data_IF_365220628750
#
_entry.id   IF_365220628750
#
_cell.length_a   1.000
_cell.length_b   1.000
_cell.length_c   1.000
_cell.angle_alpha   90.00
_cell.angle_beta   90.00
_cell.angle_gamma   90.00
#
_symmetry.space_group_name_H-M   'P 1'
#
loop_
_entity.id
_entity.type
_entity.pdbx_description
1 polymer ?
#
# COMPACT_ATOMS: atom_id res chain seq x y z
N UNK A 1 -5.29 1.58 -20.06
CA UNK A 1 -4.33 2.50 -19.80
C UNK A 1 -3.89 2.61 -18.58
N UNK A 2 -2.53 2.95 -18.36
CA UNK A 2 -1.85 3.01 -17.10
C UNK A 2 -1.33 4.49 -16.96
N UNK A 3 -0.73 4.87 -15.94
CA UNK A 3 -0.36 6.49 -15.56
C UNK A 3 0.81 6.39 -16.87
N UNK A 4 1.59 5.52 -16.77
CA UNK A 4 3.23 5.73 -17.47
C UNK A 4 2.62 5.74 -19.10
N UNK A 5 1.39 5.03 -19.85
CA UNK A 5 1.35 5.09 -21.03
C UNK A 5 0.59 6.29 -21.21
N UNK A 6 -0.05 7.34 -20.62
CA UNK A 6 -0.70 8.94 -20.71
C UNK A 6 0.31 9.80 -20.61
N UNK A 7 1.32 9.45 -19.24
CA UNK A 7 2.12 10.63 -19.80
C UNK A 7 3.30 10.46 -20.44
N UNK A 8 4.01 9.21 -20.91
CA UNK A 8 4.51 9.13 -22.17
C UNK A 8 4.35 9.38 -23.50
N UNK A 9 2.88 9.63 -24.15
CA UNK A 9 2.53 10.42 -24.90
C UNK A 9 2.23 11.47 -24.59
N UNK A 10 2.06 12.24 -23.43
CA UNK A 10 2.76 13.76 -22.88
C UNK A 10 3.77 14.43 -23.04
N UNK A 11 4.67 13.68 -23.57
CA UNK A 11 5.86 13.76 -23.69
C UNK A 11 6.95 13.41 -22.33
N UNK A 12 6.85 13.00 -20.94
CA UNK A 12 7.19 12.55 -20.04
C UNK A 12 8.37 11.35 -20.37
N UNK A 13 9.33 10.96 -20.20
CA UNK A 13 9.92 9.98 -19.81
C UNK A 13 9.60 8.99 -18.59
N UNK A 14 9.10 8.03 -18.72
CA UNK A 14 8.42 7.01 -17.63
C UNK A 14 9.34 6.17 -17.02
N UNK A 15 9.45 5.85 -15.91
CA UNK A 15 10.70 5.13 -15.25
C UNK A 15 9.81 4.15 -14.53
N UNK A 16 10.11 2.80 -13.99
CA UNK A 16 9.65 1.82 -13.01
C UNK A 16 10.99 1.18 -12.36
N UNK A 17 11.16 1.28 -10.93
CA UNK A 17 11.60 0.43 -10.20
C UNK A 17 11.07 -0.25 -9.15
N UNK A 18 11.35 -1.63 -8.83
CA UNK A 18 10.31 -2.73 -7.68
C UNK A 18 9.54 -3.74 -8.44
N UNK A 19 8.22 -3.59 -7.81
CA UNK A 19 7.50 -4.94 -7.88
C UNK A 19 6.40 -4.13 -8.87
N UNK A 20 6.25 -4.79 -9.93
CA UNK A 20 5.08 -4.88 -11.02
C UNK A 20 3.95 -5.42 -10.33
N UNK A 21 3.44 -6.81 -10.10
CA UNK A 21 2.48 -7.83 -10.00
C UNK A 21 1.19 -7.39 -10.91
N UNK A 22 1.34 -7.02 -12.20
CA UNK A 22 0.49 -6.62 -13.10
C UNK A 22 0.59 -7.77 -14.50
N UNK A 23 1.29 -8.67 -14.23
CA UNK A 23 1.19 -9.87 -15.45
C UNK A 23 2.82 -10.18 -15.67
N UNK A 24 3.02 -11.37 -15.02
CA UNK A 24 4.46 -11.87 -15.07
C UNK A 24 4.65 -13.01 -16.40
N UNK A 25 3.49 -13.44 -16.89
CA UNK A 25 3.48 -14.33 -18.03
C UNK A 25 2.50 -13.72 -19.35
N UNK A 26 3.37 -13.48 -20.36
CA UNK A 26 3.49 -13.00 -21.54
C UNK A 26 4.27 -11.39 -21.38
N UNK A 27 4.75 -11.37 -22.35
CA UNK A 27 5.69 -9.59 -22.42
C UNK A 27 4.86 -8.71 -22.63
N UNK A 28 3.45 -8.97 -23.17
CA UNK A 28 2.51 -7.80 -23.61
C UNK A 28 2.39 -7.07 -22.34
N UNK A 29 2.48 -7.55 -21.20
CA UNK A 29 1.87 -7.33 -19.86
C UNK A 29 2.56 -6.47 -18.96
N UNK A 30 4.37 -6.62 -19.53
CA UNK A 30 5.14 -6.36 -19.12
C UNK A 30 5.57 -4.77 -19.13
N UNK A 31 6.10 -4.37 -17.67
CA UNK A 31 5.97 -2.63 -17.85
C UNK A 31 6.64 -2.09 -18.98
N UNK A 32 7.49 -2.66 -19.86
CA UNK A 32 7.52 -1.60 -20.69
C UNK A 32 6.36 -1.54 -21.76
N UNK A 33 5.78 -2.30 -22.15
CA UNK A 33 5.00 -2.90 -23.09
C UNK A 33 3.67 -2.07 -22.55
N UNK A 34 4.13 -1.35 -21.08
CA UNK A 34 2.83 -0.83 -20.27
C UNK A 34 2.84 0.39 -19.98
N UNK A 35 3.91 1.25 -20.80
CA UNK A 35 4.54 2.78 -21.04
C UNK A 35 5.32 3.03 -20.35
N UNK A 36 5.87 2.02 -19.75
CA UNK A 36 7.68 2.20 -18.99
C UNK A 36 8.63 2.75 -20.13
N UNK A 37 9.77 3.38 -19.69
CA UNK A 37 10.71 3.50 -21.01
C UNK A 37 11.93 2.51 -20.22
N UNK A 38 11.92 2.73 -18.87
CA UNK A 38 12.96 1.57 -18.59
C UNK A 38 12.24 0.98 -17.29
N UNK A 39 12.65 -0.30 -16.75
CA UNK A 39 12.20 -1.00 -15.76
C UNK A 39 13.59 -1.55 -14.84
N UNK A 40 13.55 -1.43 -13.70
CA UNK A 40 14.43 -2.74 -13.02
C UNK A 40 13.60 -3.40 -11.70
N UNK A 41 13.18 -4.62 -11.55
CA UNK A 41 12.19 -5.05 -10.32
C UNK A 41 11.61 -6.60 -10.62
N UNK A 42 11.20 -6.67 -10.04
CA UNK A 42 10.19 -8.41 -10.10
C UNK A 42 8.77 -7.92 -10.99
N UNK A 43 9.01 -9.02 -11.45
CA UNK A 43 7.22 -9.50 -12.48
C UNK A 43 6.57 -9.81 -11.23
N UNK A 44 6.49 -11.00 -9.98
CA UNK A 44 5.87 -11.55 -9.68
C UNK A 44 5.53 -10.57 -8.01
N UNK A 45 4.42 -10.82 -7.23
CA UNK A 45 3.94 -10.00 -6.30
C UNK A 45 4.55 -10.23 -5.18
N UNK A 46 6.05 -11.42 -4.89
CA UNK A 46 7.06 -11.30 -3.79
C UNK A 46 7.79 -12.14 -4.34
N UNK A 47 9.45 -11.93 -3.84
CA UNK A 47 10.58 -12.25 -3.78
C UNK A 47 11.43 -12.31 -3.05
N UNK A 48 12.56 -13.51 -2.82
CA UNK A 48 13.78 -13.38 -1.34
C UNK A 48 14.18 -11.47 -2.13
N UNK A 49 14.44 -10.95 -0.41
CA UNK A 49 14.89 -9.43 -0.73
C UNK A 49 16.77 -9.76 -0.91
N UNK A 50 17.23 -10.75 -0.71
CA UNK A 50 17.94 -11.12 -0.39
C UNK A 50 18.86 -12.17 -1.63
N UNK A 51 18.03 -12.90 -2.70
CA UNK A 51 18.31 -13.37 -3.69
C UNK A 51 17.39 -13.88 -4.12
N UNK A 52 16.57 -12.61 -5.23
CA UNK A 52 15.80 -13.16 -6.25
C UNK A 52 15.86 -14.15 -6.87
N UNK A 53 14.68 -15.30 -7.67
CA UNK A 53 15.66 -15.65 -8.19
C UNK A 53 14.38 -16.98 -9.13
N UNK A 54 14.13 -17.51 -10.11
CA UNK A 54 13.72 -18.09 -10.66
C UNK A 54 12.65 -17.53 -10.98
N UNK A 55 11.03 -17.40 -10.95
CA UNK A 55 9.72 -17.11 -11.59
C UNK A 55 9.84 -16.21 -11.19
N UNK A 56 10.45 -15.49 -9.96
CA UNK A 56 10.76 -14.25 -8.88
C UNK A 56 11.59 -13.62 -8.94
N UNK A 57 12.41 -13.68 -10.22
CA UNK A 57 13.82 -12.95 -10.29
C UNK A 57 13.96 -11.78 -11.45
N UNK A 58 15.01 -11.07 -10.91
CA UNK A 58 14.88 -9.51 -11.75
C UNK A 58 14.93 -9.66 -13.27
N UNK A 59 14.39 -8.42 -13.44
CA UNK A 59 14.32 -7.91 -14.95
C UNK A 59 14.46 -6.77 -14.79
N UNK A 60 15.61 -6.53 -15.72
CA UNK A 60 15.90 -5.40 -16.18
C UNK A 60 15.48 -4.82 -17.99
N UNK A 61 14.50 -3.90 -17.85
CA UNK A 61 13.81 -3.59 -19.43
C UNK A 61 12.63 -4.88 -19.66
N UNK A 62 13.14 -5.25 -20.22
CA UNK A 62 12.98 -7.14 -20.89
C UNK A 62 13.75 -8.21 -20.65
N UNK A 63 15.17 -7.95 -20.17
CA UNK A 63 15.71 -8.75 -19.91
C UNK A 63 15.58 -9.56 -18.69
N UNK A 64 15.36 -10.86 -18.41
CA UNK A 64 15.35 -11.89 -16.85
C UNK A 64 17.04 -11.46 -16.67
N UNK A 65 17.40 -11.07 -15.64
CA UNK A 65 18.73 -11.54 -14.70
C UNK A 65 19.26 -12.55 -14.19
N UNK A 66 20.52 -12.63 -14.26
CA UNK A 66 21.11 -13.86 -13.60
C UNK A 66 20.42 -13.39 -12.06
N UNK A 67 20.62 -14.46 -10.83
CA UNK A 67 20.23 -14.59 -9.91
C UNK A 67 21.62 -13.55 -9.05
N UNK A 68 21.62 -12.21 -8.54
CA UNK A 68 22.74 -10.90 -8.00
C UNK A 68 23.37 -12.12 -7.19
N UNK A 69 24.68 -11.86 -6.90
CA UNK A 69 25.74 -11.94 -6.03
C UNK A 69 25.33 -11.28 -4.88
N UNK A 70 26.22 -11.50 -3.77
CA UNK A 70 25.87 -11.16 -2.64
C UNK A 70 26.96 -10.40 -2.32
N UNK A 71 27.29 -9.26 -1.32
CA UNK A 71 25.60 -8.86 -0.61
C UNK A 71 25.16 -7.76 -1.78
N UNK A 72 23.14 -8.45 -1.46
CA UNK A 72 22.46 -7.73 -2.33
C UNK A 72 21.14 -7.81 -1.45
N UNK A 73 20.30 -6.21 -1.89
CA UNK A 73 19.09 -6.07 -1.18
C UNK A 73 18.31 -5.55 -2.20
N UNK A 74 16.98 -6.27 -2.55
CA UNK A 74 15.62 -5.50 -3.06
C UNK A 74 15.74 -4.27 -2.73
N UNK A 75 15.88 -3.52 -1.70
CA UNK A 75 14.96 -2.34 -1.41
C UNK A 75 16.22 -1.12 -2.23
N UNK A 76 17.18 -1.58 -1.73
CA UNK A 76 18.85 -0.95 -2.26
C UNK A 76 18.64 -0.34 -3.53
N UNK A 77 18.48 -1.84 -4.08
CA UNK A 77 18.69 -2.03 -5.75
C UNK A 77 17.51 -1.44 -6.20
N UNK A 78 16.29 -1.25 -5.66
CA UNK A 78 15.32 -0.92 -6.40
C UNK A 78 15.37 1.05 -6.23
N UNK A 79 15.94 2.03 -5.61
CA UNK A 79 16.33 3.28 -5.32
C UNK A 79 17.65 3.03 -6.34
N UNK A 80 18.50 2.55 -6.45
CA UNK A 80 19.67 2.67 -6.85
C UNK A 80 19.41 2.95 -8.59
N UNK A 81 18.34 2.34 -8.77
CA UNK A 81 18.24 2.09 -10.43
C UNK A 81 17.28 2.74 -11.25
N UNK A 82 16.26 2.92 -9.25
CA UNK A 82 15.51 4.68 -9.37
C UNK A 82 16.00 6.02 -9.79
N UNK A 83 17.30 5.94 -9.03
CA UNK A 83 17.92 7.15 -9.00
C UNK A 83 19.11 7.50 -10.68
N UNK A 84 19.24 6.13 -10.68
CA UNK A 84 19.98 5.87 -11.86
C UNK A 84 18.94 6.15 -12.93
N UNK A 85 18.06 5.64 -13.39
CA UNK A 85 17.17 6.23 -15.03
C UNK A 85 16.92 7.85 -14.46
N UNK A 86 16.67 8.04 -13.92
CA UNK A 86 16.65 9.89 -13.78
C UNK A 86 18.17 10.67 -13.89
N UNK A 87 19.45 9.83 -13.75
CA UNK A 87 20.50 10.51 -13.84
C UNK A 87 20.83 10.39 -15.36
N UNK A 88 20.71 9.11 -16.06
CA UNK A 88 20.62 8.29 -17.59
C UNK A 88 19.91 9.46 -18.51
N UNK A 89 19.35 10.28 -18.14
CA UNK A 89 18.27 11.40 -18.41
C UNK A 89 19.37 12.65 -19.26
N UNK A 90 19.11 12.80 -20.60
CA UNK A 90 20.02 13.48 -21.67
C UNK A 90 19.59 14.33 -21.91
N UNK A 91 18.13 15.04 -21.50
CA UNK A 91 17.16 16.51 -22.43
C UNK A 91 17.01 16.46 -20.58
N UNK A 92 15.72 17.68 -21.20
CA UNK A 92 15.04 18.25 -19.97
C UNK A 92 13.82 18.04 -19.37
N UNK A 93 13.54 17.04 -20.69
CA UNK A 93 11.71 16.84 -20.32
C UNK A 93 11.75 16.28 -19.23
N UNK A 94 10.30 16.78 -18.62
CA UNK A 94 9.92 15.93 -17.06
C UNK A 94 9.86 14.37 -17.16
N UNK A 95 9.91 14.07 -15.90
CA UNK A 95 9.86 12.20 -15.86
C UNK A 95 8.36 12.09 -14.95
N UNK A 96 8.03 10.63 -14.56
CA UNK A 96 7.30 9.77 -13.94
C UNK A 96 8.27 8.84 -13.65
N UNK A 97 8.44 8.57 -12.29
CA UNK A 97 9.07 7.96 -11.87
C UNK A 97 8.18 7.06 -10.59
N UNK A 98 8.19 5.41 -11.11
CA UNK A 98 6.82 4.56 -10.06
C UNK A 98 8.35 3.94 -9.30
N UNK A 99 8.55 4.24 -7.80
CA UNK A 99 9.41 3.19 -6.97
C UNK A 99 7.98 2.33 -6.04
N UNK A 100 8.07 1.08 -6.63
CA UNK A 100 7.32 0.36 -6.26
C UNK A 100 7.99 -0.84 -5.39
N UNK A 101 8.39 -0.20 -3.59
CA UNK A 101 8.85 -1.37 -3.04
C UNK A 101 8.29 -2.58 -3.18
N UNK A 102 9.03 -3.95 -2.99
CA UNK A 102 8.21 -4.87 -2.44
C UNK A 102 8.25 -5.18 -0.61
N UNK A 103 8.93 -4.07 -0.22
CA UNK A 103 9.07 -4.12 1.38
C UNK A 103 8.27 -3.63 2.03
N UNK A 104 7.13 -3.72 3.13
CA UNK A 104 7.67 -4.76 3.96
C UNK A 104 6.94 -5.81 3.71
N UNK A 105 6.56 -6.60 2.46
CA UNK A 105 6.22 -7.62 2.09
C UNK A 105 6.62 -8.95 2.47
N UNK A 106 6.19 -9.69 3.56
CA UNK A 106 7.23 -11.56 3.59
C UNK A 106 8.11 -11.66 2.27
N UNK A 107 8.62 -12.32 2.19
CA UNK A 107 9.16 -12.73 3.55
C UNK A 107 9.84 -11.82 4.33
N UNK A 108 9.86 -12.49 5.49
CA UNK A 108 10.99 -11.66 6.60
C UNK A 108 12.34 -11.79 6.47
N UNK A 109 12.80 -10.67 5.98
CA UNK A 109 14.46 -10.45 5.23
C UNK A 109 14.93 -9.08 5.70
N UNK A 110 15.69 -8.94 6.10
CA UNK A 110 16.33 -7.73 6.21
C UNK A 110 18.27 -8.10 6.78
N UNK A 111 18.57 -6.58 6.90
CA UNK A 111 20.25 -6.50 7.13
C UNK A 111 20.06 -6.55 8.65
N UNK A 112 21.01 -7.12 9.24
CA UNK A 112 21.24 -7.92 11.03
C UNK A 112 21.72 -6.51 11.31
N UNK A 113 22.36 -5.05 10.59
CA UNK A 113 22.73 -4.59 11.92
C UNK A 113 21.21 -3.54 11.91
N UNK A 114 20.38 -3.66 10.79
CA UNK A 114 18.93 -3.08 11.38
C UNK A 114 18.00 -3.69 12.05
N UNK A 115 17.73 -5.13 12.12
CA UNK A 115 17.33 -6.00 12.77
C UNK A 115 17.80 -5.53 14.69
N UNK A 116 18.76 -5.71 14.40
CA UNK A 116 19.72 -5.34 16.23
C UNK A 116 19.14 -3.94 16.92
N UNK A 117 18.33 -2.85 16.08
CA UNK A 117 18.08 -1.68 16.22
C UNK A 117 16.59 -1.74 17.09
N UNK A 118 15.59 -3.11 16.43
CA UNK A 118 14.54 -3.02 16.77
C UNK A 118 14.66 -4.76 18.06
N UNK A 119 15.11 -5.60 18.17
CA UNK A 119 14.86 -6.98 18.51
C UNK A 119 14.55 -6.74 20.01
N UNK A 120 15.54 -6.03 20.79
CA UNK A 120 14.90 -5.45 22.58
C UNK A 120 14.05 -4.66 22.33
N UNK A 121 13.73 -3.89 21.62
CA UNK A 121 12.29 -3.12 22.16
C UNK A 121 11.05 -3.67 22.08
N UNK A 122 11.20 -4.56 20.86
CA UNK A 122 9.73 -5.94 21.06
C UNK A 122 9.85 -6.94 21.48
N UNK A 123 11.21 -7.25 22.63
CA UNK A 123 11.21 -7.85 23.43
C UNK A 123 10.46 -7.65 24.72
N UNK A 124 11.14 -6.86 24.93
CA UNK A 124 10.80 -5.89 26.39
C UNK A 124 9.12 -5.56 26.26
N UNK A 125 8.73 -4.97 25.25
CA UNK A 125 7.38 -4.17 25.59
C UNK A 125 5.99 -4.95 24.93
N UNK A 126 6.93 -5.76 24.01
CA UNK A 126 5.42 -6.85 23.53
C UNK A 126 4.02 -5.54 22.79
N UNK A 127 3.37 -6.75 22.34
CA UNK A 127 2.38 -5.73 21.33
C UNK A 127 1.42 -4.86 21.94
N UNK A 128 0.89 -5.87 23.26
CA UNK A 128 -0.25 -4.78 23.97
C UNK A 128 0.71 -3.22 24.22
N UNK A 129 2.16 -3.10 25.14
CA UNK A 129 2.52 -1.86 24.83
C UNK A 129 2.78 -1.09 24.04
N UNK A 130 3.27 -1.74 22.95
CA UNK A 130 3.54 -1.29 21.52
C UNK A 130 2.35 -0.56 20.96
N UNK A 131 1.14 -1.49 21.11
CA UNK A 131 -0.13 -0.69 20.43
C UNK A 131 -0.50 0.41 21.24
N UNK A 132 -0.37 0.47 23.05
CA UNK A 132 -0.69 1.89 23.42
C UNK A 132 0.42 2.83 23.16
N UNK A 133 1.76 2.54 23.08
CA UNK A 133 2.37 3.60 22.57
C UNK A 133 2.24 4.46 21.21
N UNK A 134 2.03 3.36 20.20
CA UNK A 134 1.51 3.71 18.68
C UNK A 134 0.03 4.66 19.00
N UNK A 135 -0.84 4.53 19.80
CA UNK A 135 -2.20 5.10 20.01
C UNK A 135 -1.62 6.74 20.45
N UNK A 136 -0.88 6.51 21.24
CA UNK A 136 -0.84 7.77 22.08
C UNK A 136 0.45 8.71 21.02
N UNK A 137 1.15 8.44 20.39
CA UNK A 137 1.95 8.92 19.21
C UNK A 137 1.22 9.26 17.92
N UNK A 138 0.18 8.72 17.67
CA UNK A 138 -0.95 8.81 16.51
C UNK A 138 -1.79 10.37 17.06
N UNK A 139 -2.29 9.82 18.27
CA UNK A 139 -2.85 11.21 18.93
C UNK A 139 -2.01 12.57 19.04
N UNK A 140 -1.17 12.46 19.88
CA UNK A 140 -0.57 13.13 19.67
C UNK A 140 0.18 14.20 18.02
N UNK A 141 0.60 13.63 17.33
CA UNK A 141 0.75 13.55 15.57
C UNK A 141 -1.03 14.14 15.11
N UNK A 142 -2.11 14.05 15.81
CA UNK A 142 -3.31 14.25 15.26
C UNK A 142 -3.26 13.88 14.47
N UNK A 143 -3.23 12.73 14.14
CA UNK A 143 -3.79 11.30 13.20
C UNK A 143 -4.73 10.76 13.34
N UNK A 144 -5.06 10.68 14.71
CA UNK A 144 -6.63 9.95 15.48
C UNK A 144 -7.27 11.29 16.63
N UNK A 145 -8.03 10.88 16.77
CA UNK A 145 -8.47 12.16 17.65
C UNK A 145 -8.40 11.32 19.48
N UNK A 146 -8.05 11.87 20.05
CA UNK A 146 -7.97 12.05 21.63
C UNK A 146 -8.64 10.36 21.99
N UNK A 147 -10.03 10.74 22.25
CA UNK A 147 -10.88 9.27 22.69
C UNK A 147 -11.47 8.18 21.73
N UNK A 148 -10.59 7.87 20.66
CA UNK A 148 -10.45 6.57 19.40
C UNK A 148 -10.10 5.63 20.35
N UNK A 149 -10.82 5.12 20.73
CA UNK A 149 -10.89 3.35 20.80
C UNK A 149 -10.12 2.14 20.37
N UNK A 150 -9.75 1.59 20.65
CA UNK A 150 -9.16 0.11 19.80
C UNK A 150 -10.06 -0.47 18.84
N UNK A 151 -9.73 -1.04 17.85
CA UNK A 151 -10.70 -1.86 17.98
C UNK A 151 -9.97 -3.40 18.65
N UNK A 152 -11.48 -4.32 18.48
CA UNK A 152 -11.49 -5.36 19.67
C UNK A 152 -9.99 -6.12 19.11
N UNK A 153 -9.60 -6.67 19.63
CA UNK A 153 -8.58 -7.63 20.05
C UNK A 153 -8.43 -9.05 19.94
N UNK A 154 -8.19 -9.60 18.74
CA UNK A 154 -8.49 -10.74 18.47
C UNK A 154 -7.35 -11.82 18.72
N UNK A 155 -6.61 -11.75 19.26
CA UNK A 155 -5.00 -12.47 19.36
C UNK A 155 -5.13 -12.80 21.05
N UNK A 156 -4.15 -13.43 21.59
CA UNK A 156 -3.77 -13.60 22.64
C UNK A 156 -2.66 -12.54 23.24
N UNK A 157 -3.10 -12.39 24.45
CA UNK A 157 -2.26 -11.00 25.11
C UNK A 157 -1.00 -11.21 25.47
N UNK A 158 0.20 -10.47 25.50
CA UNK A 158 1.25 -10.87 25.42
C UNK A 158 1.76 -11.39 26.84
N UNK A 159 1.22 -11.36 27.76
CA UNK A 159 1.43 -12.30 29.09
C UNK A 159 0.84 -13.35 29.21
N UNK A 160 0.44 -13.80 28.32
CA UNK A 160 -0.42 -15.24 27.79
C UNK A 160 0.44 -15.88 26.79
N UNK A 161 1.63 -15.47 26.21
CA UNK A 161 2.81 -16.68 25.64
C UNK A 161 3.88 -16.52 26.79
N UNK A 162 4.23 -18.10 26.24
CA UNK A 162 5.47 -18.58 26.77
C UNK A 162 6.80 -17.37 26.08
N UNK A 163 7.95 -17.29 27.27
CA UNK A 163 9.10 -17.03 26.82
C UNK A 163 9.58 -17.41 25.22
N UNK A 164 9.72 -18.25 25.08
CA UNK A 164 9.99 -18.85 23.83
C UNK A 164 9.35 -18.01 22.50
N UNK A 165 8.44 -18.31 23.00
CA UNK A 165 7.17 -17.79 21.82
C UNK A 165 7.14 -16.17 21.99
N UNK A 166 7.44 -15.43 23.00
CA UNK A 166 7.73 -13.89 23.25
C UNK A 166 9.00 -13.79 22.31
N UNK A 167 10.29 -14.62 22.34
CA UNK A 167 11.53 -14.49 21.44
C UNK A 167 11.06 -14.59 20.09
N UNK A 168 10.34 -15.51 19.59
CA UNK A 168 9.91 -16.02 18.17
C UNK A 168 9.08 -14.70 17.64
N UNK A 169 7.91 -13.93 18.28
CA UNK A 169 7.42 -13.12 17.48
C UNK A 169 7.71 -11.74 17.35
N UNK A 170 9.13 -11.11 18.66
CA UNK A 170 9.70 -10.29 18.78
C UNK A 170 10.69 -9.86 17.83
N UNK A 171 11.46 -11.31 17.65
CA UNK A 171 12.48 -11.23 16.70
C UNK A 171 11.39 -10.74 14.80
N UNK A 172 10.58 -11.79 14.71
CA UNK A 172 9.96 -11.27 13.63
C UNK A 172 9.29 -9.74 13.32
N UNK A 173 9.00 -9.35 14.51
CA UNK A 173 8.93 -7.97 14.27
C UNK A 173 9.87 -7.19 14.13
N UNK A 174 11.33 -7.47 15.09
CA UNK A 174 11.98 -6.77 14.62
C UNK A 174 12.96 -6.72 13.23
N UNK A 175 12.52 -7.72 12.43
CA UNK A 175 12.66 -7.88 11.16
C UNK A 175 11.82 -7.30 10.08
N UNK A 176 10.50 -6.97 10.48
CA UNK A 176 9.49 -6.34 9.98
C UNK A 176 9.81 -4.70 9.60
N UNK A 177 10.58 -4.43 10.94
CA UNK A 177 10.87 -3.39 11.47
C UNK A 177 12.00 -2.43 10.73
N UNK A 178 13.05 -3.29 10.74
CA UNK A 178 14.15 -3.61 10.15
C UNK A 178 13.86 -3.15 8.41
N UNK A 179 12.70 -3.97 7.71
CA UNK A 179 12.41 -3.85 6.03
C UNK A 179 12.05 -2.15 6.06
N UNK A 180 11.17 -2.01 6.92
CA UNK A 180 10.41 -0.47 7.31
C UNK A 180 11.58 0.88 7.55
N UNK A 181 12.49 0.23 8.16
CA UNK A 181 13.46 1.44 8.21
C UNK A 181 14.11 1.48 6.99
N UNK A 182 14.51 0.35 6.39
CA UNK A 182 15.57 0.28 4.92
C UNK A 182 14.73 0.70 4.06
N UNK A 183 13.37 1.33 4.03
CA UNK A 183 12.21 1.68 2.96
C UNK A 183 12.64 3.26 3.23
N UNK A 184 12.65 3.56 4.66
CA UNK A 184 12.79 4.97 5.13
C UNK A 184 13.81 5.55 4.63
N UNK A 185 15.03 5.03 4.63
CA UNK A 185 16.35 5.25 4.13
C UNK A 185 16.19 5.50 3.15
N UNK A 186 15.94 4.70 2.22
CA UNK A 186 16.04 4.39 0.40
C UNK A 186 15.24 5.89 -0.04
N UNK A 187 14.10 6.22 0.50
CA UNK A 187 12.97 7.40 0.16
C UNK A 187 13.86 8.33 0.66
N UNK A 188 14.47 8.68 1.59
CA UNK A 188 15.17 9.22 2.04
C UNK A 188 16.73 9.76 0.87
N UNK A 189 16.99 8.40 0.63
CA UNK A 189 18.28 8.58 -0.44
C UNK A 189 17.83 9.31 -1.96
N UNK A 190 16.69 9.08 -2.46
CA UNK A 190 16.35 9.16 -3.81
C UNK A 190 15.45 11.02 -3.46
N UNK A 191 14.95 11.01 -2.43
CA UNK A 191 15.01 12.97 -1.89
C UNK A 191 16.33 13.58 -2.00
N UNK A 192 16.88 12.75 -1.38
CA UNK A 192 18.31 13.79 -1.55
C UNK A 192 19.20 13.66 -2.51
N UNK A 193 19.00 12.84 -3.22
CA UNK A 193 19.30 13.16 -4.70
C UNK A 193 18.85 13.77 -6.13
N UNK A 194 17.25 13.89 -5.43
CA UNK A 194 16.45 15.15 -6.42
C UNK A 194 16.71 16.60 -6.04
N UNK A 195 16.88 16.58 -4.96
CA UNK A 195 17.74 18.04 -4.18
C UNK A 195 18.94 18.52 -4.49
N UNK A 196 19.82 17.33 -4.35
CA UNK A 196 21.20 17.51 -4.69
C UNK A 196 21.08 18.18 -6.36
N UNK A 197 20.37 17.86 -7.51
CA UNK A 197 20.08 18.04 -8.35
C UNK A 197 19.51 18.88 -9.40
N UNK A 198 18.61 19.68 -7.95
CA UNK A 198 17.53 20.68 -8.25
C UNK A 198 16.20 20.12 -8.68
N UNK A 199 15.67 19.09 -8.51
CA UNK A 199 14.93 18.80 -9.15
C UNK A 199 13.24 18.32 -8.61
N UNK A 200 13.49 18.16 -6.74
CA UNK A 200 12.93 18.06 -6.05
C UNK A 200 11.48 18.98 -5.98
N UNK A 201 11.85 20.50 -5.94
CA UNK A 201 11.40 21.51 -5.73
C UNK A 201 9.83 21.60 -6.97
N UNK A 202 10.44 21.19 -7.64
CA UNK A 202 9.43 20.86 -9.10
C UNK A 202 9.04 19.53 -9.34
N UNK A 203 8.93 18.30 -8.24
CA UNK A 203 8.47 17.05 -8.03
C UNK A 203 7.33 17.10 -7.27
N UNK A 204 6.15 16.13 -7.76
CA UNK A 204 5.40 15.59 -7.04
C UNK A 204 5.69 14.45 -6.32
N UNK A 205 5.98 14.39 -5.25
CA UNK A 205 6.23 13.25 -4.64
C UNK A 205 4.99 12.93 -4.04
N UNK A 206 3.97 11.87 -3.96
CA UNK A 206 3.33 11.07 -3.55
C UNK A 206 3.90 9.69 -2.91
N UNK A 207 3.68 9.50 -1.54
CA UNK A 207 4.12 8.26 -0.76
C UNK A 207 2.61 7.27 -0.01
N UNK A 208 2.38 6.13 -0.47
CA UNK A 208 1.44 5.51 0.21
C UNK A 208 1.86 4.13 0.42
N UNK A 209 0.96 3.50 1.20
CA UNK A 209 0.88 2.15 1.09
C UNK A 209 -0.58 1.12 0.47
N UNK A 210 -0.24 0.89 -0.34
CA UNK A 210 -1.20 -0.29 -1.56
C UNK A 210 -1.93 -0.90 -0.41
N UNK A 211 -2.19 -1.32 0.53
CA UNK A 211 -3.13 -1.79 1.37
C UNK A 211 -2.73 -1.77 3.26
N UNK A 212 -3.58 -2.25 4.15
CA UNK A 212 -3.28 -2.76 5.43
C UNK A 212 -2.19 -3.24 5.31
N UNK A 213 -1.86 -3.99 6.82
CA UNK A 213 -0.86 -4.60 7.13
C UNK A 213 -1.23 -5.89 6.97
N UNK A 214 -0.01 -7.18 6.25
CA UNK A 214 -0.53 -7.91 5.76
C UNK A 214 -0.52 -9.46 7.10
N UNK A 215 -1.66 -10.16 7.30
CA UNK A 215 -1.68 -11.01 8.23
C UNK A 215 -1.62 -12.17 7.75
N UNK A 216 -0.79 -12.81 6.40
CA UNK A 216 -1.06 -13.87 5.83
C UNK A 216 0.31 -14.81 6.53
N UNK A 217 0.35 -15.86 6.83
CA UNK A 217 -1.13 -16.68 6.41
C UNK A 217 -2.20 -17.30 7.68
N UNK A 218 -2.42 -15.95 7.95
CA UNK A 218 -3.03 -15.82 8.99
C UNK A 218 -2.48 -16.63 10.61
N UNK A 219 -1.85 -16.84 10.57
CA UNK A 219 -1.39 -17.48 12.12
C UNK A 219 -1.27 -16.77 13.06
N UNK A 220 -1.48 -16.90 13.75
CA UNK A 220 -1.41 -15.76 15.40
C UNK A 220 -0.09 -15.33 15.39
N UNK A 221 1.01 -16.22 15.39
CA UNK A 221 2.74 -15.78 15.76
C UNK A 221 3.29 -15.96 14.27
N UNK A 222 2.64 -16.09 13.45
CA UNK A 222 3.69 -15.63 12.07
C UNK A 222 3.41 -17.33 11.06
N UNK A 223 4.06 -17.43 10.03
CA UNK A 223 3.67 -18.15 9.55
C UNK A 223 5.50 -18.34 8.76
N UNK A 224 5.47 -19.68 8.76
CA UNK A 224 7.53 -20.33 8.37
C UNK A 224 8.33 -20.40 9.58
N UNK A 225 9.57 -20.68 9.72
CA UNK A 225 10.35 -20.71 10.79
C UNK A 225 11.27 -19.74 11.46
N UNK A 226 11.21 -19.42 12.32
CA UNK A 226 12.21 -18.38 12.42
C UNK A 226 13.97 -18.86 12.19
N UNK A 227 14.38 -19.95 11.72
CA UNK A 227 15.42 -20.19 11.00
C UNK A 227 15.71 -20.08 10.17
N UNK A 228 14.13 -19.88 8.77
CA UNK A 228 14.10 -19.50 8.05
C UNK A 228 14.35 -17.93 7.45
N UNK A 229 14.20 -17.07 8.49
CA UNK A 229 14.43 -15.95 8.37
C UNK A 229 15.53 -15.51 8.08
N UNK A 230 15.67 -14.84 6.67
CA UNK A 230 17.36 -14.04 6.59
C UNK A 230 17.94 -15.47 5.33
N UNK A 231 16.74 -16.36 5.41
CA UNK A 231 17.62 -17.21 4.61
C UNK A 231 17.42 -17.15 3.17
N UNK A 232 18.59 -16.66 1.92
CA UNK A 232 18.53 -16.35 0.74
C UNK A 232 18.07 -17.52 0.03
N UNK A 233 18.22 -18.84 0.59
CA UNK A 233 17.37 -20.01 -0.33
C UNK A 233 15.81 -20.17 0.38
N UNK A 234 16.04 -19.62 1.26
CA UNK A 234 14.09 -19.99 1.97
C UNK A 234 12.92 -20.33 0.73
N UNK A 235 12.41 -21.56 0.41
CA UNK A 235 11.50 -21.71 -0.16
C UNK A 235 10.27 -21.27 0.29
N UNK A 236 9.54 -21.05 1.50
CA UNK A 236 8.95 -21.08 2.47
C UNK A 236 8.86 -19.52 2.90
N UNK A 237 7.91 -18.64 2.69
CA UNK A 237 7.81 -17.01 2.80
C UNK A 237 7.42 -16.93 4.37
N UNK A 238 8.44 -16.92 5.61
CA UNK A 238 8.10 -16.37 7.08
C UNK A 238 7.55 -15.00 6.75
N UNK A 239 6.38 -14.50 7.83
CA UNK A 239 5.88 -13.60 7.87
C UNK A 239 5.89 -13.31 9.91
N UNK A 240 5.15 -12.12 10.20
CA UNK A 240 5.28 -11.78 11.77
C UNK A 240 4.25 -12.31 11.99
N UNK A 241 2.95 -12.39 11.00
CA UNK A 241 1.59 -13.19 11.99
C UNK A 241 0.80 -12.00 11.97
N UNK A 242 -0.78 -12.57 12.17
CA UNK A 242 -1.80 -11.72 12.51
C UNK A 242 -1.99 -10.71 14.05
N UNK A 243 -0.95 -11.22 14.85
CA UNK A 243 -0.88 -10.43 16.03
C UNK A 243 -0.10 -9.35 15.38
N UNK A 244 0.91 -9.11 15.06
CA UNK A 244 1.66 -8.27 14.52
C UNK A 244 1.11 -7.28 13.93
N UNK A 245 0.07 -7.83 12.57
CA UNK A 245 -0.69 -6.91 11.43
C UNK A 245 -1.35 -6.28 12.25
N UNK A 246 -2.33 -6.73 12.95
CA UNK A 246 -3.29 -5.91 14.04
C UNK A 246 -2.56 -4.68 14.70
N UNK A 247 -1.50 -4.67 15.69
CA UNK A 247 -0.83 -4.08 15.78
C UNK A 247 -0.30 -2.91 15.20
N UNK A 248 0.01 -2.96 13.43
CA UNK A 248 0.80 -2.27 12.74
C UNK A 248 -0.48 -1.59 12.02
N UNK A 249 -1.77 -1.75 12.60
CA UNK A 249 -2.85 -1.24 11.85
C UNK A 249 -3.68 -0.72 12.82
N UNK A 250 -3.16 -0.53 14.14
CA UNK A 250 -3.67 0.47 15.30
C UNK A 250 -3.97 1.37 14.63
N UNK A 251 -5.25 2.08 15.44
CA UNK A 251 -6.20 1.71 16.11
C UNK A 251 -7.47 0.70 15.55
N UNK A 252 -7.44 0.44 14.16
CA UNK A 252 -8.49 0.06 13.43
C UNK A 252 -8.71 -1.45 13.42
N UNK A 253 -9.47 -2.07 13.05
CA UNK A 253 -9.75 -3.11 12.72
C UNK A 253 -9.60 -4.43 11.68
N UNK A 254 -9.27 -5.43 12.04
CA UNK A 254 -8.66 -6.25 10.73
C UNK A 254 -7.39 -5.64 9.94
N UNK A 255 -7.04 -6.29 8.68
CA UNK A 255 -5.70 -5.85 7.69
C UNK A 255 -5.97 -6.32 6.58
N UNK A 256 -4.69 -6.41 5.88
CA UNK A 256 -5.05 -6.48 4.40
C UNK A 256 -6.04 -7.64 4.41
N UNK A 257 -6.99 -7.86 2.90
CA UNK A 257 -7.67 -8.75 2.38
C UNK A 257 -9.17 -8.09 2.91
N UNK A 258 -8.90 -7.72 4.07
CA UNK A 258 -10.30 -7.45 4.71
C UNK A 258 -10.86 -5.37 4.33
N UNK A 259 -11.94 -5.32 4.08
CA UNK A 259 -12.43 -3.91 3.66
C UNK A 259 -12.54 -3.38 5.24
N UNK A 260 -12.51 -3.70 6.15
CA UNK A 260 -12.52 -2.82 7.67
C UNK A 260 -11.46 -1.70 7.45
N UNK A 261 -11.34 -0.58 8.14
CA UNK A 261 -10.31 0.34 8.17
C UNK A 261 -8.85 -0.04 8.35
N UNK A 262 -8.62 -1.45 8.86
CA UNK A 262 -7.47 -1.80 9.47
C UNK A 262 -6.67 -2.68 7.67
N UNK A 263 -7.22 -2.97 6.71
CA UNK A 263 -7.19 -2.85 5.39
C UNK A 263 -6.97 -1.90 4.41
N UNK A 264 -8.05 -1.08 4.65
CA UNK A 264 -8.12 -0.41 3.33
C UNK A 264 -7.58 1.20 3.30
N UNK A 265 -7.85 1.44 5.02
CA UNK A 265 -7.64 3.03 5.47
C UNK A 265 -6.63 3.34 5.52
N UNK A 266 -5.11 3.01 4.36
CA UNK A 266 -3.86 3.48 4.37
C UNK A 266 -3.36 5.07 4.41
N UNK A 267 -2.28 5.66 5.02
CA UNK A 267 -2.03 6.96 4.73
C UNK A 267 -1.40 7.53 3.38
N UNK A 268 -1.64 8.83 2.90
CA UNK A 268 -1.15 8.98 1.87
C UNK A 268 -0.48 10.26 1.78
N UNK A 269 0.76 10.64 1.33
CA UNK A 269 1.49 11.67 2.13
C UNK A 269 1.98 12.66 0.50
N UNK A 270 1.41 13.73 0.58
CA UNK A 270 1.47 14.40 -1.17
C UNK A 270 2.80 15.55 -0.43
N UNK A 271 3.79 16.02 -1.79
CA UNK A 271 4.48 16.86 -0.97
C UNK A 271 4.65 17.45 -2.85
N UNK A 272 4.60 18.99 -2.80
CA UNK A 272 5.11 19.54 -4.01
C UNK A 272 5.27 20.87 -3.59
N UNK A 273 6.49 21.58 -3.00
CA UNK A 273 7.01 22.37 -2.75
C UNK A 273 6.50 23.62 -3.75
N UNK A 274 6.84 23.76 -5.18
CA UNK A 274 6.52 24.80 -5.85
C UNK A 274 5.27 25.04 -5.96
N UNK A 275 3.95 24.24 -5.93
CA UNK A 275 2.59 24.23 -6.23
C UNK A 275 1.78 23.88 -4.62
N UNK A 276 2.46 23.62 -3.60
CA UNK A 276 1.49 23.29 -1.78
C UNK A 276 2.28 23.97 -1.36
N UNK A 277 2.88 25.55 -1.49
CA UNK A 277 3.94 26.21 -0.66
C UNK A 277 3.57 26.28 0.84
N UNK A 278 1.74 26.68 0.80
CA UNK A 278 1.42 26.90 1.93
C UNK A 278 0.88 26.02 2.68
N UNK A 279 1.23 24.91 2.32
CA UNK A 279 0.48 23.51 2.73
C UNK A 279 0.99 22.50 3.75
N UNK A 280 2.55 23.00 4.65
CA UNK A 280 3.34 21.89 4.98
C UNK A 280 2.75 21.56 6.15
N UNK A 281 2.85 20.61 6.39
CA UNK A 281 2.41 19.67 7.47
C UNK A 281 1.11 19.70 7.77
N UNK A 282 0.45 19.97 7.00
CA UNK A 282 -1.25 20.06 6.73
C UNK A 282 -2.00 18.29 7.06
N UNK A 283 -2.90 18.46 7.62
CA UNK A 283 -3.74 17.34 7.22
C UNK A 283 -4.71 17.66 6.32
N UNK A 284 -4.71 16.66 5.04
CA UNK A 284 -6.47 16.49 4.84
C UNK A 284 -7.24 15.43 5.15
N UNK A 285 -8.09 15.45 5.71
CA UNK A 285 -9.28 14.63 6.11
C UNK A 285 -10.36 14.26 5.48
N UNK A 286 -10.13 14.68 4.19
CA UNK A 286 -11.20 14.16 3.19
C UNK A 286 -10.46 13.04 2.45
N UNK A 287 -11.49 11.83 2.61
CA UNK A 287 -11.26 10.78 2.00
C UNK A 287 -11.08 10.69 0.45
N UNK A 288 -9.88 10.12 0.38
CA UNK A 288 -9.93 9.63 -1.33
C UNK A 288 -9.12 7.85 -1.25
N UNK A 289 -9.18 7.54 -2.59
CA UNK A 289 -8.87 6.14 -2.54
C UNK A 289 -7.89 5.85 -4.12
N UNK A 290 -7.38 4.85 -3.90
CA UNK A 290 -6.26 4.64 -5.23
C UNK A 290 -6.62 4.67 -6.70
N UNK A 291 -8.28 4.98 -6.96
CA UNK A 291 -8.39 5.79 -8.25
C UNK A 291 -8.34 6.90 -8.25
N UNK A 292 -7.99 7.26 -7.29
CA UNK A 292 -7.79 8.99 -7.57
C UNK A 292 -6.05 9.24 -8.02
N UNK A 293 -5.32 8.67 -7.98
CA UNK A 293 -3.56 9.34 -8.25
C UNK A 293 -3.75 9.10 -9.63
N UNK A 294 -4.98 8.82 -10.51
CA UNK A 294 -4.96 8.92 -11.89
C UNK A 294 -5.27 10.42 -12.17
N UNK A 295 -6.49 10.90 -11.98
CA UNK A 295 -6.50 12.30 -11.69
C UNK A 295 -6.07 13.01 -11.58
N UNK A 296 -5.28 12.99 -10.41
CA UNK A 296 -5.00 13.79 -9.53
C UNK A 296 -3.29 14.15 -10.56
N UNK A 297 -2.65 12.85 -10.80
CA UNK A 297 -1.18 13.01 -11.76
C UNK A 297 -1.78 13.91 -13.23
N UNK A 298 -3.04 13.82 -13.64
CA UNK A 298 -3.28 14.12 -14.96
C UNK A 298 -3.49 15.83 -14.78
N UNK A 299 -4.02 16.13 -13.42
CA UNK A 299 -4.17 17.61 -13.36
C UNK A 299 -2.81 18.38 -13.11
N UNK A 300 -2.40 17.48 -12.01
CA UNK A 300 -0.67 18.18 -12.21
C UNK A 300 0.08 18.17 -13.20
N UNK A 301 -0.03 17.55 -14.27
CA UNK A 301 1.10 17.34 -15.83
C UNK A 301 0.10 18.47 -17.33
N UNK A 302 -1.36 18.45 -16.73
CA UNK A 302 -2.25 18.85 -17.88
C UNK A 302 -2.39 17.69 -18.80
N UNK A 303 -1.77 16.45 -18.56
CA UNK A 303 -2.00 15.30 -19.66
C UNK A 303 -3.58 14.99 -19.19
N UNK A 304 -4.24 14.61 -20.91
CA UNK A 304 -5.56 14.02 -21.25
C UNK A 304 -5.57 12.58 -21.12
N UNK A 305 -6.74 12.16 -20.50
CA UNK A 305 -7.10 10.63 -20.44
C UNK A 305 -7.52 10.49 -21.84
N UNK A 306 -6.75 9.39 -22.93
CA UNK A 306 -7.33 9.14 -24.00
C UNK A 306 -9.23 8.25 -24.04
N UNK A 307 -9.68 8.30 -25.05
CA UNK A 307 -11.02 7.40 -25.05
C UNK A 307 -10.65 6.30 -25.50
N UNK A 308 -9.87 6.39 -26.61
CA UNK A 308 -9.13 5.01 -27.15
C UNK A 308 -8.03 4.35 -26.82
N UNK A 309 -7.93 2.89 -26.69
CA UNK A 309 -6.40 2.74 -26.40
C UNK A 309 -6.29 1.87 -27.80
N UNK A 310 -4.75 1.79 -27.71
CA UNK A 310 -4.27 1.20 -29.18
C UNK A 310 -4.54 0.33 -29.87
N UNK A 311 -5.22 0.84 -31.15
CA UNK A 311 -5.98 -0.10 -32.44
C UNK A 311 -7.62 -0.17 -31.69
N UNK A 312 -7.75 1.29 -31.24
CA UNK A 312 -9.19 1.89 -31.77
C UNK A 312 -10.17 1.89 -30.54
N UNK A 313 -10.11 0.54 -29.33
CA UNK A 313 -10.58 0.21 -28.79
C UNK A 313 -11.05 1.22 -27.65
N UNK A 314 -12.71 1.41 -27.32
CA UNK A 314 -12.77 2.44 -26.24
C UNK A 314 -12.30 1.67 -25.38
N UNK A 315 -12.02 2.35 -24.37
CA UNK A 315 -11.62 2.14 -22.65
C UNK A 315 -12.33 2.90 -21.93
N UNK A 316 -12.34 2.08 -20.74
CA UNK A 316 -13.44 2.89 -19.52
C UNK A 316 -12.83 4.43 -18.48
N UNK A 317 -14.07 5.01 -18.76
CA UNK A 317 -13.71 6.35 -17.96
C UNK A 317 -13.38 6.57 -16.95
N UNK A 318 -12.49 7.17 -16.32
CA UNK A 318 -12.06 7.39 -15.35
C UNK A 318 -12.88 7.64 -14.00
N UNK A 319 -12.90 6.29 -12.88
CA UNK A 319 -13.83 6.64 -12.00
C UNK A 319 -13.35 7.43 -10.89
N UNK A 320 -12.11 7.93 -10.42
CA UNK A 320 -11.29 8.61 -9.78
C UNK A 320 -11.50 9.96 -9.61
N UNK A 321 -11.63 10.87 -8.70
CA UNK A 321 -11.30 12.30 -8.94
C UNK A 321 -10.62 12.82 -8.59
N UNK A 322 -9.53 14.41 -8.89
CA UNK A 322 -8.25 14.85 -8.30
C UNK A 322 -8.84 14.97 -6.89
N UNK A 323 -7.75 15.15 -6.05
CA UNK A 323 -7.16 14.84 -4.66
C UNK A 323 -6.68 16.42 -4.44
N UNK A 324 -6.78 17.11 -5.44
CA UNK A 324 -6.28 18.77 -5.13
C UNK A 324 -7.02 19.95 -4.67
N UNK A 325 -8.39 19.65 -5.47
CA UNK A 325 -9.45 20.56 -4.62
C UNK A 325 -9.71 20.11 -2.90
N UNK A 326 -9.46 18.70 -2.51
CA UNK A 326 -9.35 18.21 -0.80
C UNK A 326 -8.14 19.03 -0.47
N UNK A 327 -7.19 18.75 -0.96
CA UNK A 327 -5.77 19.72 -0.32
C UNK A 327 -5.29 20.67 -0.24
N UNK A 328 -6.42 21.44 -1.31
CA UNK A 328 -6.51 22.95 -1.06
C UNK A 328 -8.09 23.39 -0.64
N UNK A 329 -8.15 22.93 0.15
CA UNK A 329 -9.49 23.05 1.34
C UNK A 329 -10.84 23.61 0.26
N UNK A 330 -11.09 23.13 -1.04
CA UNK A 330 -11.55 24.07 -2.01
C UNK A 330 -13.18 23.17 -1.76
N UNK A 331 -13.05 21.91 -1.00
CA UNK A 331 -14.06 20.56 -0.88
C UNK A 331 -14.00 19.89 0.29
N UNK A 332 -15.33 19.04 0.90
CA UNK A 332 -14.79 18.31 2.38
C UNK A 332 -15.26 16.97 1.57
N UNK A 333 -15.62 16.27 0.50
CA UNK A 333 -15.73 15.53 -0.61
C UNK A 333 -14.93 15.42 -1.56
N UNK A 334 -14.99 14.37 -1.92
CA UNK A 334 -14.43 14.04 -3.65
C UNK A 334 -15.24 13.28 -3.92
N UNK A 335 -16.27 12.02 -3.28
CA UNK A 335 -17.41 11.29 -3.85
C UNK A 335 -18.38 10.92 -3.00
N UNK A 336 -19.31 11.04 -3.66
CA UNK A 336 -20.92 10.50 -3.21
C UNK A 336 -20.67 8.97 -2.63
N UNK A 337 -19.80 8.58 -3.21
CA UNK A 337 -19.56 7.04 -3.16
C UNK A 337 -18.41 6.10 -3.14
N UNK A 338 -17.78 5.27 -2.06
CA UNK A 338 -16.64 4.35 -2.80
C UNK A 338 -16.93 3.03 -2.79
N UNK A 339 -16.11 2.33 -3.19
CA UNK A 339 -16.75 0.90 -3.32
C UNK A 339 -15.47 0.01 -3.35
N UNK A 340 -15.63 -1.09 -2.46
CA UNK A 340 -14.47 -2.00 -2.62
C UNK A 340 -15.23 -3.61 -2.47
N UNK A 341 -14.68 -4.39 -3.06
CA UNK A 341 -14.67 -5.76 -3.30
C UNK A 341 -13.15 -6.78 -3.64
N UNK A 342 -12.73 -7.46 -2.54
CA UNK A 342 -11.93 -8.43 -2.48
C UNK A 342 -12.19 -9.52 -2.23
N UNK A 343 -11.65 -10.86 -2.90
CA UNK A 343 -12.14 -12.02 -2.09
C UNK A 343 -13.32 -12.65 -1.36
N UNK A 344 -14.57 -11.85 -1.60
CA UNK A 344 -15.77 -11.38 -1.33
C UNK A 344 -15.59 -10.80 0.17
N UNK A 345 -15.01 -10.05 0.28
CA UNK A 345 -14.97 -8.61 1.14
C UNK A 345 -15.26 -7.77 0.44
N UNK A 346 -16.62 -7.13 1.22
CA UNK A 346 -17.30 -6.23 0.26
C UNK A 346 -17.59 -5.17 1.32
N UNK A 347 -17.69 -3.74 0.24
CA UNK A 347 -17.97 -2.41 0.88
C UNK A 347 -18.03 -1.70 0.42
N UNK A 348 -19.04 -0.43 1.24
CA UNK A 348 -19.63 0.78 0.37
C UNK A 348 -19.20 1.89 1.39
N UNK A 349 -18.89 3.16 1.20
CA UNK A 349 -19.05 4.07 1.80
C UNK A 349 -19.87 5.40 0.72
N UNK A 350 -20.63 6.15 2.07
CA UNK A 350 -21.83 7.02 1.53
C UNK A 350 -21.66 7.99 2.45
N UNK A 351 -20.45 9.23 2.52
CA UNK A 351 -20.18 10.59 3.78
C UNK A 351 -19.88 9.34 4.88
N UNK A 352 -20.61 9.65 5.75
CA UNK A 352 -20.24 9.18 6.84
C UNK A 352 -20.59 7.73 7.39
N UNK A 353 -21.79 7.16 6.38
CA UNK A 353 -21.80 5.61 6.81
C UNK A 353 -20.74 4.63 6.01
N UNK A 354 -20.24 3.81 6.56
CA UNK A 354 -19.88 2.03 5.98
C UNK A 354 -20.39 1.34 6.08
N UNK A 355 -21.63 0.52 4.83
CA UNK A 355 -21.46 -0.61 5.13
C UNK A 355 -20.72 -1.77 4.70
N UNK A 356 -20.43 -2.97 5.37
CA UNK A 356 -19.29 -3.66 5.13
C UNK A 356 -19.98 -5.34 5.04
N UNK A 357 -19.55 -5.81 4.27
CA UNK A 357 -19.55 -7.74 4.50
C UNK A 357 -18.11 -8.44 4.51
N UNK A 358 -17.96 -9.02 5.72
CA UNK A 358 -16.62 -10.30 5.65
C UNK A 358 -17.29 -11.22 4.88
N UNK A 359 -15.62 -11.80 4.07
CA UNK A 359 -16.13 -13.28 3.26
C UNK A 359 -16.92 -14.14 3.88
N UNK A 360 -16.55 -14.34 5.15
CA UNK A 360 -17.26 -15.06 6.01
C UNK A 360 -18.62 -14.77 6.93
N UNK A 361 -18.65 -13.13 6.86
CA UNK A 361 -20.01 -13.10 6.94
C UNK A 361 -21.32 -13.18 5.98
N UNK A 362 -22.40 -13.79 6.53
CA UNK A 362 -23.67 -13.83 6.05
C UNK A 362 -24.50 -12.30 5.41
N UNK A 363 -24.38 -11.59 6.64
CA UNK A 363 -25.00 -10.42 6.60
C UNK A 363 -24.08 -9.25 6.19
N UNK A 364 -24.57 -7.57 5.73
CA UNK A 364 -24.17 -6.47 6.17
C UNK A 364 -24.30 -5.88 7.32
N UNK A 365 -22.90 -6.07 8.10
CA UNK A 365 -22.48 -4.76 8.77
C UNK A 365 -22.70 -2.96 8.79
N UNK A 366 -23.04 -2.29 8.98
CA UNK A 366 -23.00 -0.53 8.90
C UNK A 366 -22.65 0.06 10.49
N UNK A 367 -21.69 0.92 9.78
CA UNK A 367 -21.15 1.70 10.99
C UNK A 367 -20.90 3.12 10.00
N UNK A 368 -21.12 4.04 11.29
CA UNK A 368 -20.63 5.60 11.56
C UNK A 368 -19.12 5.77 11.20
N UNK A 369 -18.37 5.64 10.02
CA UNK A 369 -17.03 6.00 10.12
C UNK A 369 -16.13 6.94 10.64
N UNK A 370 -17.40 8.04 10.91
CA UNK A 370 -16.99 9.82 11.24
C UNK A 370 -16.73 9.37 13.12
N UNK A 371 -18.07 8.78 13.65
CA UNK A 371 -17.97 8.93 15.14
C UNK A 371 -17.40 7.76 15.41
N UNK A 372 -16.90 6.28 14.82
CA UNK A 372 -16.18 5.15 15.03
C UNK A 372 -15.26 4.71 14.07
N UNK A 373 -14.34 5.08 14.25
CA UNK A 373 -13.16 5.07 13.43
C UNK A 373 -12.70 3.49 13.38
N UNK A 374 -13.27 2.77 13.95
CA UNK A 374 -12.74 1.52 14.55
C UNK A 374 -13.91 0.24 14.32
N UNK A 375 -14.63 1.07 13.53
CA UNK A 375 -16.15 -0.01 13.07
C UNK A 375 -16.03 -1.07 14.45
N UNK A 376 -16.70 -0.71 15.73
CA UNK A 376 -17.03 -1.31 17.19
C UNK A 376 -18.73 -1.60 17.31
N UNK A 377 -19.44 -0.58 16.77
CA UNK A 377 -20.67 -0.42 16.84
C UNK A 377 -21.07 -0.78 15.72
N UNK A 378 -22.09 -1.96 15.47
CA UNK A 378 -22.82 -2.15 14.32
C UNK A 378 -24.04 -1.72 14.39
N UNK A 379 -24.76 -0.72 13.27
CA UNK A 379 -25.84 -0.20 13.63
C UNK A 379 -26.87 -0.28 12.69
N UNK A 380 -26.48 -1.46 12.03
CA UNK A 380 -27.25 -2.39 11.24
C UNK A 380 -29.13 -2.24 11.64
N UNK A 381 -29.14 -2.90 12.55
CA UNK A 381 -30.38 -2.86 12.99
C UNK A 381 -31.00 -1.56 13.75
N UNK A 382 -30.12 -0.55 13.60
CA UNK A 382 -30.56 0.73 14.23
C UNK A 382 -31.16 1.51 12.74
N UNK A 383 -30.89 1.36 11.69
CA UNK A 383 -30.76 2.42 10.56
C UNK A 383 -30.99 1.16 9.24
N UNK A 384 -32.02 0.30 9.39
CA UNK A 384 -32.02 -0.55 8.19
C UNK A 384 -32.30 0.02 6.78
N UNK A 385 -33.06 1.21 6.38
CA UNK A 385 -33.08 2.01 5.81
C UNK A 385 -31.93 2.80 4.81
N UNK A 386 -31.29 2.63 5.61
CA UNK A 386 -29.41 3.30 5.36
C UNK A 386 -28.74 1.84 4.48
N UNK A 387 -28.88 0.93 5.58
CA UNK A 387 -27.80 -0.34 4.95
C UNK A 387 -28.71 -0.60 3.56
N UNK A 388 -30.16 -0.94 3.94
CA UNK A 388 -30.99 -1.52 2.34
C UNK A 388 -30.25 -0.39 1.14
N UNK A 389 -30.14 0.68 1.26
CA UNK A 389 -30.00 2.06 0.43
C UNK A 389 -28.45 1.67 0.04
N UNK A 390 -27.50 1.45 0.66
CA UNK A 390 -26.10 1.09 0.43
C UNK A 390 -25.75 -0.33 -0.13
N UNK A 391 -26.73 -1.00 0.24
CA UNK A 391 -26.49 -2.54 -0.61
C UNK A 391 -27.24 -2.44 -1.73
N UNK A 392 -28.01 -2.10 -1.94
CA UNK A 392 -28.40 -1.98 -3.27
C UNK A 392 -27.57 -0.71 -4.10
N UNK A 393 -27.20 0.05 -3.95
CA UNK A 393 -26.44 0.91 -4.57
C UNK A 393 -24.85 0.25 -4.49
N UNK A 394 -24.13 -0.54 -3.68
CA UNK A 394 -23.01 -1.56 -4.23
C UNK A 394 -23.63 -2.58 -5.39
N UNK A 395 -24.20 -3.12 -5.27
CA UNK A 395 -25.13 -4.36 -5.83
C UNK A 395 -24.95 -3.91 -7.45
N UNK A 396 -25.82 -2.25 -7.66
CA UNK A 396 -25.75 -2.07 -9.19
C UNK A 396 -24.91 -1.58 -9.51
N UNK A 397 -23.49 -1.08 -8.64
CA UNK A 397 -21.93 -0.92 -9.29
C UNK A 397 -21.11 -2.37 -9.56
N UNK A 398 -21.50 -3.09 -8.22
CA UNK A 398 -20.81 -4.46 -8.72
C UNK A 398 -21.10 -5.37 -10.20
N UNK A 399 -22.58 -5.01 -10.53
CA UNK A 399 -23.04 -5.28 -11.90
C UNK A 399 -22.74 -4.82 -13.23
N UNK A 400 -22.75 -3.61 -12.30
CA UNK A 400 -22.05 -2.61 -13.75
C UNK A 400 -20.70 -2.68 -14.45
N UNK A 401 -19.98 -3.26 -12.92
CA UNK A 401 -18.31 -3.15 -13.24
C UNK A 401 -17.97 -4.50 -13.45
N UNK A 402 -18.20 -5.74 -13.75
CA UNK A 402 -18.56 -7.11 -13.89
C UNK A 402 -17.80 -7.48 -12.75
N UNK A 403 -18.07 -6.88 -11.18
CA UNK A 403 -17.83 -7.53 -9.69
C UNK A 403 -18.76 -8.91 -10.03
N UNK A 404 -19.66 -8.77 -9.93
CA UNK A 404 -20.94 -9.34 -10.51
C UNK A 404 -21.76 -9.71 -11.52
N UNK A 405 -21.74 -10.98 -12.25
CA UNK A 405 -21.86 -12.10 -11.18
C UNK A 405 -20.51 -13.06 -10.90
N UNK A 406 -20.11 -13.62 -10.19
CA UNK A 406 -18.49 -14.23 -9.69
C UNK A 406 -18.23 -15.19 -11.29
N UNK A 407 -17.45 -15.02 -12.16
CA UNK A 407 -17.22 -15.74 -13.19
C UNK A 407 -16.29 -16.99 -11.99
N UNK A 408 -16.33 -18.05 -12.00
CA UNK A 408 -15.91 -19.40 -12.30
C UNK A 408 -14.36 -19.45 -12.39
N UNK A 409 -13.61 -19.90 -11.09
CA UNK A 409 -12.19 -19.65 -11.21
C UNK A 409 -11.95 -20.72 -12.83
N UNK A 410 -10.92 -20.26 -13.50
CA UNK A 410 -10.88 -20.91 -14.28
C UNK A 410 -9.53 -22.00 -14.15
#
# INVERSE_FOLDING_TARGET
VTIAEVLKESGYHTYMAGKWHLGMHGEEKWPLQRGFERFYGILAGACSYLRPSGGRGLTLDNTKLPVPEAPYYTTDAFTDYAIRFVDEQKDDKPFFLYLAFNAPHWPLQAKEEDIQKFTKIYREKGWDEIREARRKRMTKLGIIEPNTEFAEWENRKWNELTEQEKDKVAYRMAVYAAQVHCVDYNVRKLLDYLKKNRKLDNTLVMFLSDNGACAEPYAELGGGKVSEINDPACSVFPSYGRAWAQVSNTPFRKYKCRSYEGGISTPLIVSWKSNLKNKKGEWCRVPGYLPDIMPTILEATGATYPETYHGGNRIYPLVGSSLFPAIQKKTDSLHEYMYWEHQNNRAIRWGNWKAIRDEKGKEWELYDVVKDRTERNNLAEQHPEVLTKLVAEWEKWANANFVLPKHPKK
#
